data_IF_343784937539
#
_entry.id   IF_343784937539
#
_cell.length_a   1.000
_cell.length_b   1.000
_cell.length_c   1.000
_cell.angle_alpha   90.00
_cell.angle_beta   90.00
_cell.angle_gamma   90.00
#
_symmetry.space_group_name_H-M   'P 1'
#
loop_
_entity.id
_entity.type
_entity.pdbx_description
1 polymer ?
#
# COMPACT_ATOMS: atom_id res chain seq x y z
N UNK A 1 -12.28 -2.83 -10.31
CA UNK A 1 -12.54 -2.00 -9.80
C UNK A 1 -11.81 -0.83 -9.74
N UNK A 2 -12.25 0.49 -9.66
CA UNK A 2 -11.49 1.72 -9.70
C UNK A 2 -11.84 2.35 -8.68
N UNK A 3 -11.25 3.95 -7.52
CA UNK A 3 -11.59 4.61 -6.65
C UNK A 3 -12.64 4.96 -6.55
N UNK A 4 -13.36 5.35 -7.74
CA UNK A 4 -14.74 5.88 -7.65
C UNK A 4 -15.98 4.85 -7.28
N UNK A 5 -15.51 3.35 -8.06
CA UNK A 5 -16.68 2.53 -7.81
C UNK A 5 -16.45 2.02 -6.56
N UNK A 6 -14.86 1.98 -6.15
CA UNK A 6 -15.11 1.64 -4.50
C UNK A 6 -15.13 2.04 -3.53
N UNK A 7 -15.40 3.74 -3.86
CA UNK A 7 -16.21 4.73 -3.36
C UNK A 7 -17.91 4.52 -2.79
N UNK A 8 -18.27 3.84 -4.13
CA UNK A 8 -19.77 3.80 -4.41
C UNK A 8 -20.07 2.93 -3.93
N UNK A 9 -19.30 1.64 -4.01
CA UNK A 9 -19.71 0.82 -3.05
C UNK A 9 -19.78 0.60 -1.80
N UNK A 10 -18.95 1.28 -1.27
CA UNK A 10 -18.37 1.68 0.71
C UNK A 10 -19.75 2.84 1.05
N UNK A 11 -20.18 3.29 -0.15
CA UNK A 11 -21.05 4.23 0.59
C UNK A 11 -22.23 3.44 0.71
N UNK A 12 -22.78 2.38 -0.40
CA UNK A 12 -23.82 1.49 -0.34
C UNK A 12 -23.64 0.46 0.60
N UNK A 13 -22.81 0.19 1.43
CA UNK A 13 -22.45 -0.99 2.51
C UNK A 13 -22.72 -0.68 3.73
N UNK A 14 -22.45 0.91 3.84
CA UNK A 14 -22.23 1.83 5.02
C UNK A 14 -23.44 2.50 5.50
N UNK A 15 -24.07 2.76 4.52
CA UNK A 15 -25.41 3.85 4.17
C UNK A 15 -24.55 5.43 4.42
N UNK A 16 -23.50 5.45 4.08
CA UNK A 16 -22.89 7.17 3.93
C UNK A 16 -23.68 7.75 3.03
N UNK A 17 -23.91 8.91 2.75
CA UNK A 17 -23.61 9.36 2.04
C UNK A 17 -22.19 9.77 1.08
N UNK A 18 -22.51 9.81 -0.25
CA UNK A 18 -21.00 9.42 -1.15
C UNK A 18 -19.68 10.37 -0.63
N UNK A 19 -20.46 11.53 -0.26
CA UNK A 19 -18.95 12.68 0.00
C UNK A 19 -18.54 11.91 1.55
N UNK A 20 -19.25 11.63 1.91
CA UNK A 20 -18.61 10.81 3.28
C UNK A 20 -18.13 9.72 3.23
N UNK A 21 -18.17 8.67 2.20
CA UNK A 21 -17.28 7.65 1.90
C UNK A 21 -16.27 7.94 1.10
N UNK A 22 -16.41 9.52 0.15
CA UNK A 22 -15.42 9.51 -0.17
C UNK A 22 -14.06 10.16 0.52
N UNK A 23 -14.21 10.74 1.50
CA UNK A 23 -13.64 11.09 2.82
C UNK A 23 -12.85 10.48 3.43
N UNK A 24 -13.80 9.23 3.89
CA UNK A 24 -13.10 8.22 4.23
C UNK A 24 -12.36 7.22 3.75
N UNK A 25 -12.06 7.33 2.41
CA UNK A 25 -11.48 6.73 1.65
C UNK A 25 -10.28 7.59 1.23
N UNK A 26 -10.21 9.13 1.12
CA UNK A 26 -8.94 9.27 1.06
C UNK A 26 -8.65 10.14 2.61
N UNK A 27 -8.98 9.80 3.54
CA UNK A 27 -8.72 10.10 4.78
C UNK A 27 -7.99 8.64 5.14
N UNK A 28 -8.31 7.38 4.90
CA UNK A 28 -7.61 6.02 4.93
C UNK A 28 -6.37 6.52 4.26
N UNK A 29 -6.32 6.76 2.70
CA UNK A 29 -5.21 7.01 2.37
C UNK A 29 -3.97 8.12 2.77
N UNK A 30 -4.53 8.54 3.83
CA UNK A 30 -3.86 10.09 3.87
C UNK A 30 -3.11 9.06 5.09
N UNK A 31 -3.80 8.95 6.01
CA UNK A 31 -3.31 8.23 7.50
C UNK A 31 -2.63 6.82 6.59
N UNK A 32 -2.50 6.14 6.16
CA UNK A 32 -1.65 4.90 5.50
C UNK A 32 -0.52 5.79 4.90
N UNK A 33 -0.45 6.50 3.80
CA UNK A 33 0.60 7.02 3.29
C UNK A 33 1.80 7.98 4.71
N UNK A 34 1.19 8.56 5.51
CA UNK A 34 2.01 9.64 6.35
C UNK A 34 2.51 8.36 7.20
N UNK A 35 1.97 7.62 8.04
CA UNK A 35 2.72 6.23 8.76
C UNK A 35 3.42 5.58 8.04
N UNK A 36 3.42 5.10 6.42
CA UNK A 36 4.49 4.56 6.22
C UNK A 36 5.89 5.57 5.90
N UNK A 37 5.58 7.11 5.39
CA UNK A 37 6.46 7.53 5.33
C UNK A 37 7.74 7.88 6.74
N UNK A 38 6.75 7.71 7.76
CA UNK A 38 7.39 8.31 9.10
C UNK A 38 8.06 6.81 9.67
N UNK A 39 7.85 5.68 8.85
CA UNK A 39 8.62 4.53 9.04
C UNK A 39 7.51 3.59 10.18
N UNK A 40 6.41 4.13 10.08
CA UNK A 40 5.89 3.14 10.97
C UNK A 40 4.67 2.05 9.99
N UNK A 41 3.76 1.39 10.55
CA UNK A 41 3.02 0.22 9.69
C UNK A 41 1.30 0.34 10.11
N UNK A 42 0.90 -0.14 9.49
CA UNK A 42 -0.88 0.23 9.19
C UNK A 42 -1.36 -1.10 9.23
N UNK A 43 -2.00 -1.92 10.53
CA UNK A 43 -2.21 -3.44 10.14
C UNK A 43 -3.45 -3.24 10.59
N UNK A 44 -4.71 -3.69 9.61
CA UNK A 44 -6.04 -4.16 9.59
C UNK A 44 -5.89 -5.26 9.88
N UNK A 45 -6.32 -5.59 11.27
CA UNK A 45 -6.99 -7.37 12.04
C UNK A 45 -7.66 -7.57 11.09
N UNK A 46 -7.38 -9.30 10.46
CA UNK A 46 -8.16 -10.18 9.41
C UNK A 46 -7.92 -9.53 7.91
N UNK A 47 -7.21 -8.60 7.64
CA UNK A 47 -7.37 -8.06 6.41
C UNK A 47 -5.49 -8.39 5.66
N UNK A 48 -5.24 -7.53 6.81
CA UNK A 48 -3.54 -6.69 6.42
C UNK A 48 -2.94 -6.30 6.19
N UNK A 49 -1.21 -6.36 6.67
CA UNK A 49 -1.06 -4.44 7.24
C UNK A 49 0.38 -4.47 5.95
N UNK A 50 -0.06 -2.57 6.18
CA UNK A 50 0.88 -2.18 5.15
C UNK A 50 1.92 -1.36 5.90
N UNK A 51 3.26 -1.57 5.32
CA UNK A 51 4.65 -1.09 5.93
C UNK A 51 5.34 -0.20 4.62
N UNK A 52 6.34 0.19 5.35
CA UNK A 52 7.64 0.42 4.47
C UNK A 52 8.51 -0.32 4.85
N UNK A 53 9.61 -0.87 3.82
CA UNK A 53 10.47 -1.38 3.52
C UNK A 53 11.32 0.01 3.16
N UNK A 54 13.04 -0.14 3.93
CA UNK A 54 14.24 0.89 3.31
C UNK A 54 15.02 -0.05 2.56
N UNK A 55 15.10 0.49 1.56
CA UNK A 55 16.50 -0.34 1.01
C UNK A 55 17.68 0.59 0.86
N UNK A 56 18.54 -0.25 1.33
CA UNK A 56 19.90 0.96 1.37
C UNK A 56 20.43 0.84 0.27
N UNK A 57 21.61 2.04 0.22
CA UNK A 57 21.75 2.44 -0.63
C UNK A 57 22.81 1.19 -1.44
N UNK A 58 22.97 1.12 -3.00
CA UNK A 58 23.92 0.20 -3.27
C UNK A 58 24.54 0.58 -4.69
N UNK A 59 25.64 -0.29 -4.92
CA UNK A 59 26.29 -0.17 -6.54
C UNK A 59 25.84 -1.18 -7.28
N UNK A 60 25.27 -0.86 -8.34
CA UNK A 60 24.43 -1.59 -9.54
C UNK A 60 25.48 -1.42 -10.41
N UNK A 61 25.11 -2.12 -11.81
CA UNK A 61 25.64 -2.29 -12.59
C UNK A 61 24.35 -1.61 -13.81
N UNK A 62 25.26 -1.28 -14.62
CA UNK A 62 24.39 -0.27 -15.69
C UNK A 62 24.43 -0.97 -16.88
N UNK A 63 23.02 -1.73 -17.45
CA UNK A 63 22.48 -2.62 -18.16
C UNK A 63 22.94 -2.47 -19.51
N UNK A 64 23.54 -0.88 -20.21
CA UNK A 64 23.54 -0.31 -21.35
C UNK A 64 25.34 -0.53 -21.66
N UNK A 65 26.00 -0.61 -20.47
CA UNK A 65 27.05 -0.51 -20.35
C UNK A 65 27.68 -1.61 -19.02
N UNK A 66 28.22 -2.38 -19.38
CA UNK A 66 28.15 -3.48 -18.53
C UNK A 66 29.43 -3.30 -17.47
N UNK A 67 30.17 -2.57 -18.04
CA UNK A 67 31.55 -2.72 -16.66
C UNK A 67 31.54 -1.09 -16.02
N UNK A 68 30.36 -0.71 -16.19
CA UNK A 68 30.10 0.90 -15.92
C UNK A 68 29.39 0.40 -14.24
N UNK A 69 29.74 1.30 -13.43
CA UNK A 69 29.07 0.65 -12.06
C UNK A 69 28.22 2.32 -11.64
N UNK A 70 26.96 2.07 -11.35
CA UNK A 70 25.81 2.95 -10.86
C UNK A 70 25.83 3.49 -9.74
N UNK A 71 25.58 4.25 -8.59
CA UNK A 71 24.85 4.56 -7.56
C UNK A 71 23.61 4.04 -7.51
N UNK A 72 22.78 2.85 -6.91
CA UNK A 72 21.37 3.22 -6.54
C UNK A 72 21.34 3.91 -5.29
N UNK A 73 20.61 5.07 -5.27
CA UNK A 73 20.31 5.61 -3.85
C UNK A 73 19.83 4.89 -2.94
N UNK A 74 19.74 4.88 -1.81
CA UNK A 74 18.36 4.60 -0.45
C UNK A 74 17.20 4.94 -1.12
N UNK A 75 16.30 3.64 -0.96
CA UNK A 75 14.65 4.21 -0.68
C UNK A 75 13.67 3.68 -0.12
N UNK A 76 12.73 4.10 0.38
CA UNK A 76 11.64 3.36 1.28
C UNK A 76 10.70 2.95 -0.11
N UNK A 77 10.23 1.53 0.07
CA UNK A 77 8.97 1.08 -0.60
C UNK A 77 7.98 0.74 -0.12
N UNK A 78 6.77 1.09 -0.22
CA UNK A 78 5.39 0.70 0.16
C UNK A 78 5.28 -1.29 0.09
N UNK A 79 4.66 -1.67 1.19
CA UNK A 79 4.63 -3.54 0.98
C UNK A 79 3.59 -3.13 2.00
N UNK A 80 2.39 -4.51 1.19
CA UNK A 80 1.27 -5.15 2.05
C UNK A 80 1.75 -6.49 1.98
N UNK A 81 1.41 -6.86 3.10
CA UNK A 81 1.27 -8.51 3.82
C UNK A 81 0.23 -8.67 4.13
N UNK A 82 -0.46 -9.83 3.14
CA UNK A 82 -2.09 -10.12 3.33
C UNK A 82 -2.27 -10.92 4.49
N UNK A 83 -3.32 -11.04 5.21
CA UNK A 83 -3.27 -11.54 6.65
C UNK A 83 -3.86 -12.92 6.52
N UNK A 84 -3.46 -13.88 7.29
CA UNK A 84 -4.16 -15.18 7.04
C UNK A 84 -6.09 -15.09 6.52
N UNK A 85 -6.68 -14.00 7.36
CA UNK A 85 -8.32 -14.54 6.87
C UNK A 85 -8.55 -13.76 5.27
N UNK A 86 -7.65 -12.69 4.96
CA UNK A 86 -7.34 -12.65 3.45
C UNK A 86 -6.96 -13.77 2.65
N UNK A 87 -5.48 -14.43 2.72
CA UNK A 87 -5.40 -15.61 2.44
C UNK A 87 -6.62 -16.40 2.07
N UNK A 88 -7.03 -16.76 3.42
CA UNK A 88 -7.88 -18.01 3.53
C UNK A 88 -8.80 -17.81 2.57
N UNK A 89 -9.66 -16.50 2.62
CA UNK A 89 -10.63 -16.17 1.64
C UNK A 89 -10.22 -16.58 0.00
N UNK A 90 -9.14 -16.44 -0.33
CA UNK A 90 -8.88 -16.44 -1.77
C UNK A 90 -8.32 -18.01 -2.10
N UNK A 91 -8.10 -18.61 -1.16
CA UNK A 91 -8.08 -20.12 -0.94
C UNK A 91 -8.98 -20.99 -1.18
N UNK A 92 -10.24 -20.81 -0.43
CA UNK A 92 -11.34 -21.35 -0.35
C UNK A 92 -12.12 -20.45 -1.33
N UNK A 93 -12.16 -20.19 -2.37
CA UNK A 93 -13.56 -19.59 -3.25
C UNK A 93 -15.22 -19.88 -2.83
#
# INVERSE_FOLDING_TARGET
>A
MNKVELIEQLASKTNLVRKQAEDAVNGLIEIVTSTLKSGGEVTLTGFGTFSARRREARMGVNPQKPGEKIQIPAVTVPKFKAGKTLKDALKNP
#
